data_IF_404632342516
#
_entry.id   IF_404632342516
#
_cell.length_a   1.000
_cell.length_b   1.000
_cell.length_c   1.000
_cell.angle_alpha   90.00
_cell.angle_beta   90.00
_cell.angle_gamma   90.00
#
_symmetry.space_group_name_H-M   'P 1'
#
loop_
_entity.id
_entity.type
_entity.pdbx_description
1 polymer ?
#
# COMPACT_ATOMS: atom_id res chain seq x y z
N UNK A 1 -0.09 -21.07 -33.38
CA UNK A 1 1.62 -21.04 -33.55
C UNK A 1 1.97 -20.19 -32.32
N UNK A 2 2.22 -20.59 -30.75
CA UNK A 2 3.06 -21.68 -30.33
C UNK A 2 2.43 -22.21 -29.65
N UNK A 3 1.86 -23.20 -29.46
CA UNK A 3 2.39 -24.42 -28.61
C UNK A 3 2.84 -24.92 -27.63
N UNK A 4 3.44 -24.51 -26.41
CA UNK A 4 4.05 -24.85 -25.30
C UNK A 4 3.35 -25.92 -24.63
N UNK A 5 4.08 -27.53 -25.00
CA UNK A 5 4.06 -28.90 -24.13
C UNK A 5 4.80 -28.33 -22.31
N UNK A 6 3.78 -28.30 -21.50
CA UNK A 6 4.10 -29.32 -20.10
C UNK A 6 4.31 -30.48 -20.24
N UNK A 7 5.20 -30.96 -19.95
CA UNK A 7 5.69 -32.20 -19.72
C UNK A 7 5.46 -32.82 -18.38
N UNK A 8 4.70 -33.73 -17.57
CA UNK A 8 4.62 -34.05 -16.06
C UNK A 8 5.95 -34.69 -15.49
N UNK A 9 6.83 -34.11 -14.90
CA UNK A 9 7.54 -34.64 -14.51
C UNK A 9 7.35 -35.67 -13.40
N UNK A 10 8.17 -36.61 -12.99
CA UNK A 10 8.45 -38.01 -12.60
C UNK A 10 8.67 -37.91 -11.24
N UNK A 11 7.51 -38.24 -10.15
CA UNK A 11 7.85 -38.23 -8.62
C UNK A 11 9.16 -38.89 -8.38
N UNK A 12 10.35 -38.06 -7.93
CA UNK A 12 11.59 -38.44 -7.32
C UNK A 12 11.57 -38.81 -5.91
N UNK A 13 11.88 -40.42 -5.91
CA UNK A 13 11.85 -41.24 -4.49
C UNK A 13 12.19 -40.10 -3.51
N UNK A 14 11.06 -40.69 -2.29
CA UNK A 14 11.54 -39.87 -1.13
C UNK A 14 12.71 -41.07 -0.62
N UNK A 15 13.51 -40.55 -0.28
CA UNK A 15 15.13 -41.70 0.74
C UNK A 15 15.42 -40.49 1.33
N UNK A 16 15.28 -40.51 2.09
CA UNK A 16 15.54 -40.01 3.56
C UNK A 16 16.77 -38.81 3.88
N UNK A 17 15.90 -37.48 4.23
CA UNK A 17 16.88 -36.61 4.84
C UNK A 17 15.74 -36.54 6.06
N UNK A 18 16.14 -37.53 7.16
CA UNK A 18 15.70 -36.82 8.62
C UNK A 18 17.42 -35.75 9.21
N UNK A 19 16.99 -34.90 9.22
CA UNK A 19 17.96 -33.96 10.01
C UNK A 19 18.65 -32.31 9.42
N UNK A 20 17.57 -31.59 9.06
CA UNK A 20 17.87 -30.03 8.40
C UNK A 20 16.99 -29.83 9.59
N UNK A 21 17.52 -28.66 10.57
CA UNK A 21 16.78 -27.90 11.02
C UNK A 21 15.92 -26.94 10.14
N UNK A 22 14.71 -26.54 10.98
CA UNK A 22 13.49 -26.08 10.25
C UNK A 22 14.01 -24.51 9.67
N UNK A 23 14.20 -24.46 8.39
CA UNK A 23 14.55 -23.71 7.69
C UNK A 23 13.27 -22.71 7.82
N UNK A 24 12.80 -22.13 8.72
CA UNK A 24 11.52 -20.92 8.46
C UNK A 24 12.18 -20.13 7.74
N UNK A 25 11.37 -20.53 6.41
CA UNK A 25 11.37 -19.32 5.65
C UNK A 25 11.31 -17.88 6.50
N UNK A 26 12.08 -16.95 6.19
CA UNK A 26 12.41 -15.67 6.64
C UNK A 26 11.58 -14.88 5.37
N UNK A 27 10.21 -14.68 6.44
CA UNK A 27 9.10 -13.97 5.29
C UNK A 27 10.20 -12.90 5.63
N UNK A 28 10.25 -11.81 4.25
CA UNK A 28 11.09 -10.76 4.01
C UNK A 28 9.24 -9.76 4.24
N UNK A 29 9.06 -9.18 5.22
CA UNK A 29 8.58 -8.02 5.84
C UNK A 29 8.23 -7.01 4.57
N UNK A 30 6.62 -7.41 4.26
CA UNK A 30 6.17 -5.73 3.16
C UNK A 30 6.14 -4.57 3.75
N UNK A 31 7.29 -3.76 2.96
CA UNK A 31 7.53 -2.67 3.25
C UNK A 31 6.59 -1.40 2.80
N UNK A 32 5.62 -1.02 3.35
CA UNK A 32 4.77 0.14 2.94
C UNK A 32 4.97 1.49 3.67
N UNK A 33 4.89 2.41 2.32
CA UNK A 33 4.62 3.70 2.57
C UNK A 33 3.24 4.45 2.42
N UNK A 34 2.68 4.96 3.57
CA UNK A 34 1.68 5.58 3.67
C UNK A 34 1.92 7.37 3.69
N UNK A 35 1.31 7.91 2.13
CA UNK A 35 1.43 9.04 2.30
C UNK A 35 -0.16 9.53 2.52
N UNK A 36 -0.31 10.04 3.64
CA UNK A 36 -1.46 10.47 3.76
C UNK A 36 -2.16 12.15 3.03
N UNK A 37 -3.05 12.99 2.94
CA UNK A 37 -2.67 13.79 2.13
C UNK A 37 -4.76 14.71 2.28
N UNK A 38 -4.84 15.11 2.43
CA UNK A 38 -6.77 15.87 1.60
C UNK A 38 -6.45 15.62 -0.24
N UNK A 39 -5.23 15.55 -0.45
CA UNK A 39 -5.64 15.64 -2.21
C UNK A 39 -6.64 16.38 -2.46
N UNK A 40 -6.65 17.91 -2.18
CA UNK A 40 -7.95 18.67 -3.05
C UNK A 40 -7.63 19.93 -3.92
N UNK A 41 -7.31 19.60 -4.88
CA UNK A 41 -7.01 18.26 -5.72
C UNK A 41 -5.51 17.47 -5.23
N UNK A 42 -5.09 16.48 -5.85
CA UNK A 42 -3.66 15.61 -6.17
C UNK A 42 -3.43 16.33 -6.82
N UNK A 43 -1.88 16.58 -7.17
CA UNK A 43 -1.12 17.38 -8.19
C UNK A 43 -0.28 16.56 -8.87
N UNK A 44 1.08 16.93 -9.50
CA UNK A 44 2.30 15.94 -9.98
C UNK A 44 3.31 16.03 -8.61
N UNK A 45 3.50 17.06 -7.80
CA UNK A 45 4.27 17.21 -7.25
C UNK A 45 3.80 15.60 -5.55
N UNK A 46 3.05 15.50 -5.80
CA UNK A 46 1.99 14.50 -4.71
C UNK A 46 2.90 13.19 -5.15
N UNK A 47 2.88 12.97 -6.63
CA UNK A 47 3.09 11.70 -7.46
C UNK A 47 4.49 11.39 -7.16
N UNK A 48 5.52 12.91 -7.74
CA UNK A 48 6.54 12.69 -7.61
C UNK A 48 7.53 12.56 -6.13
N UNK A 49 6.71 12.77 -4.72
CA UNK A 49 7.12 12.65 -4.00
C UNK A 49 6.76 11.03 -3.23
N UNK A 50 5.56 10.50 -3.88
CA UNK A 50 5.32 9.28 -3.13
C UNK A 50 6.26 8.26 -4.17
N UNK A 51 6.34 8.44 -5.25
CA UNK A 51 7.45 7.63 -6.28
C UNK A 51 9.01 7.73 -5.82
N UNK A 52 9.28 8.76 -5.71
CA UNK A 52 10.97 9.18 -5.00
C UNK A 52 10.87 8.32 -3.74
N UNK A 53 10.09 8.57 -3.03
CA UNK A 53 10.31 7.91 -1.48
C UNK A 53 9.80 6.21 -1.46
N UNK A 54 9.07 5.99 -2.68
CA UNK A 54 9.25 4.24 -2.59
C UNK A 54 10.63 4.09 -3.01
N UNK A 55 11.13 4.73 -4.33
CA UNK A 55 12.79 3.87 -4.87
C UNK A 55 13.38 4.38 -3.76
N UNK A 56 13.31 5.89 -2.89
CA UNK A 56 14.57 5.90 -1.90
C UNK A 56 14.42 4.75 -0.28
N UNK A 57 13.70 4.67 0.13
CA UNK A 57 13.18 3.59 0.92
C UNK A 57 13.61 2.04 0.69
N UNK A 58 13.48 1.66 -0.55
CA UNK A 58 13.09 0.56 -1.17
C UNK A 58 11.37 0.02 -0.42
N UNK A 59 10.89 0.35 -0.84
CA UNK A 59 9.31 0.22 -0.49
C UNK A 59 8.52 -0.38 -1.37
N UNK A 60 7.96 -1.86 -1.21
CA UNK A 60 7.35 -2.69 -1.85
C UNK A 60 6.01 -1.81 -2.52
N UNK A 61 5.33 -0.76 -1.72
CA UNK A 61 4.08 -0.23 -2.17
C UNK A 61 4.59 1.50 -1.41
N UNK A 62 3.88 2.66 -2.14
CA UNK A 62 3.12 3.61 -1.80
C UNK A 62 1.94 3.31 -1.69
N UNK A 63 0.77 3.47 -0.18
CA UNK A 63 -0.54 3.69 0.00
C UNK A 63 -0.69 5.46 -0.18
N UNK A 64 -1.02 6.04 -1.36
CA UNK A 64 -1.64 6.86 -1.28
C UNK A 64 -3.23 7.44 -0.19
N UNK A 65 -2.93 7.56 0.94
CA UNK A 65 -3.96 7.42 1.77
C UNK A 65 -5.14 9.01 1.88
N UNK A 66 -6.38 8.50 1.72
CA UNK A 66 -7.08 9.81 1.40
C UNK A 66 -7.44 9.79 2.46
N UNK A 67 -7.65 11.23 3.33
CA UNK A 67 -8.00 12.02 3.91
C UNK A 67 -9.72 11.67 4.12
N UNK A 68 -10.63 11.11 5.32
CA UNK A 68 -12.21 11.47 5.48
C UNK A 68 -12.20 12.57 5.91
N UNK A 69 -12.24 13.02 7.19
CA UNK A 69 -12.49 13.92 7.41
C UNK A 69 -10.97 14.66 8.21
N UNK A 70 -10.01 15.57 7.21
CA UNK A 70 -9.16 16.44 7.62
C UNK A 70 -9.43 17.62 8.89
N UNK A 71 -9.79 17.43 10.67
CA UNK A 71 -10.54 18.28 11.17
C UNK A 71 -9.90 19.23 11.21
N UNK A 72 -8.83 19.38 10.94
CA UNK A 72 -7.54 20.12 11.52
C UNK A 72 -7.81 21.48 10.29
N UNK A 73 -8.73 21.30 9.02
CA UNK A 73 -8.73 22.05 8.06
C UNK A 73 -10.59 22.64 7.86
N UNK A 74 -11.02 21.70 8.11
CA UNK A 74 -12.58 21.55 8.00
C UNK A 74 -13.28 22.36 8.38
N UNK A 75 -12.55 23.77 9.65
CA UNK A 75 -13.37 24.53 10.16
C UNK A 75 -12.71 26.09 9.37
N UNK A 76 -11.68 25.99 8.19
CA UNK A 76 -11.16 27.12 7.57
C UNK A 76 -11.13 26.99 6.39
N UNK A 77 -11.50 26.35 5.93
CA UNK A 77 -11.92 25.78 4.10
C UNK A 77 -13.21 25.03 3.83
N UNK A 78 -13.56 25.42 2.90
CA UNK A 78 -14.45 24.03 2.36
C UNK A 78 -13.60 22.97 1.86
N UNK A 79 -13.44 21.91 1.80
CA UNK A 79 -12.84 21.10 1.28
C UNK A 79 -13.85 19.92 0.35
N UNK A 80 -13.42 19.63 -0.70
CA UNK A 80 -14.48 18.49 -1.28
C UNK A 80 -14.54 17.46 -0.82
N UNK A 81 -15.83 16.77 -1.40
CA UNK A 81 -16.14 15.43 -0.96
C UNK A 81 -15.38 14.54 -0.48
N UNK A 82 -14.84 13.46 0.30
CA UNK A 82 -13.76 12.33 0.19
C UNK A 82 -13.92 11.64 -1.06
N UNK A 83 -14.94 11.39 -1.41
CA UNK A 83 -15.10 10.41 -2.25
C UNK A 83 -14.85 11.54 -3.90
N UNK A 84 -14.86 12.45 -4.05
CA UNK A 84 -14.59 13.03 -5.10
C UNK A 84 -13.10 13.43 -5.13
N UNK A 85 -12.47 13.42 -3.76
CA UNK A 85 -10.90 13.17 -3.73
C UNK A 85 -10.58 12.32 -3.63
N UNK A 86 -10.80 10.90 -3.68
CA UNK A 86 -10.64 9.38 -3.79
C UNK A 86 -10.49 9.19 -5.51
N UNK A 87 -11.37 9.59 -6.43
CA UNK A 87 -11.82 9.28 -7.49
C UNK A 87 -10.28 10.07 -8.53
N UNK A 88 -10.22 11.33 -7.79
CA UNK A 88 -9.28 12.38 -8.28
C UNK A 88 -7.75 11.28 -8.22
N UNK A 89 -7.19 10.75 -6.49
CA UNK A 89 -6.86 10.28 -6.56
C UNK A 89 -6.16 9.45 -7.32
N UNK A 90 -7.52 8.32 -7.93
CA UNK A 90 -7.29 7.13 -8.75
C UNK A 90 -6.67 7.34 -9.86
N UNK A 91 -6.97 8.13 -10.69
CA UNK A 91 -6.66 8.93 -11.92
C UNK A 91 -5.28 9.48 -12.13
N UNK A 92 -4.91 10.15 -10.60
CA UNK A 92 -3.41 10.44 -10.49
C UNK A 92 -2.23 9.19 -10.38
N UNK A 93 -3.33 7.92 -9.94
CA UNK A 93 -1.94 7.27 -9.48
C UNK A 93 -2.34 5.73 -10.94
N UNK A 94 -3.14 6.34 -11.42
CA UNK A 94 -3.19 5.05 -12.68
C UNK A 94 -1.98 4.96 -13.77
N UNK A 95 -1.88 3.56 -13.73
CA UNK A 95 -0.87 3.28 -14.49
C UNK A 95 0.42 3.39 -14.14
N UNK A 96 1.14 4.09 -12.60
CA UNK A 96 2.45 3.80 -11.88
C UNK A 96 2.39 2.71 -10.98
N UNK A 97 3.25 1.80 -11.23
CA UNK A 97 3.72 0.80 -10.70
C UNK A 97 4.37 1.47 -9.03
N UNK A 98 3.77 0.63 -7.97
CA UNK A 98 3.78 0.78 -6.76
C UNK A 98 3.27 2.14 -5.89
N UNK A 99 2.52 2.58 -6.83
CA UNK A 99 1.37 3.64 -5.87
C UNK A 99 0.13 2.65 -6.09
N UNK A 100 -0.65 2.74 -4.67
CA UNK A 100 -1.73 2.38 -4.60
C UNK A 100 -2.77 3.13 -3.92
N UNK A 101 -4.03 3.62 -3.91
CA UNK A 101 -4.80 4.34 -3.54
C UNK A 101 -5.21 3.90 -2.63
N UNK A 102 -5.39 4.35 -1.02
CA UNK A 102 -6.12 3.99 0.47
C UNK A 102 -7.62 4.57 0.73
N UNK A 103 -8.68 4.26 0.60
CA UNK A 103 -9.62 4.48 1.40
C UNK A 103 -9.64 4.34 2.46
N UNK A 104 -9.09 3.71 3.58
CA UNK A 104 -9.33 3.33 4.76
C UNK A 104 -9.65 4.35 5.92
N UNK A 105 -9.03 5.43 5.07
CA UNK A 105 -10.05 6.71 6.14
C UNK A 105 -11.28 6.86 5.99
N UNK A 106 -11.60 6.94 5.02
CA UNK A 106 -12.95 6.99 4.38
C UNK A 106 -13.77 6.14 4.83
N UNK A 107 -13.74 4.44 4.49
CA UNK A 107 -14.23 3.73 4.95
C UNK A 107 -14.47 3.18 6.41
N UNK A 108 -13.32 4.13 7.80
CA UNK A 108 -13.23 3.72 8.88
C UNK A 108 -14.45 5.12 8.89
N UNK A 109 -14.11 6.13 8.54
CA UNK A 109 -15.01 7.47 8.63
C UNK A 109 -14.59 8.16 9.90
N UNK A 110 -14.99 8.78 10.48
CA UNK A 110 -14.66 10.47 11.61
C UNK A 110 -13.34 10.88 11.05
N UNK A 111 -13.32 11.67 11.83
CA UNK A 111 -11.26 12.37 12.14
C UNK A 111 -10.28 11.21 11.28
N UNK A 112 -9.84 12.52 10.53
CA UNK A 112 -8.23 11.28 9.98
C UNK A 112 -7.21 11.61 11.25
N UNK A 113 -7.26 9.88 11.63
CA UNK A 113 -5.80 10.14 12.55
C UNK A 113 -5.15 9.14 12.03
N UNK A 114 -3.37 9.83 11.78
CA UNK A 114 -2.59 9.18 11.59
C UNK A 114 -2.50 7.67 12.08
N UNK A 115 -2.38 7.71 13.87
CA UNK A 115 -1.97 6.87 14.69
C UNK A 115 -3.22 5.66 13.79
N UNK A 116 -4.43 5.81 14.02
CA UNK A 116 -6.04 5.01 13.67
C UNK A 116 -5.15 4.37 12.66
N UNK A 117 -4.95 5.07 11.29
CA UNK A 117 -4.73 4.56 9.87
C UNK A 117 -3.39 3.62 10.20
N UNK A 118 -2.48 3.65 10.74
CA UNK A 118 -1.57 2.69 10.65
C UNK A 118 -2.06 1.67 11.80
N UNK A 119 -2.82 1.86 12.37
CA UNK A 119 -3.21 0.53 13.05
C UNK A 119 -4.20 -0.21 11.94
N UNK A 120 -5.20 0.21 11.22
CA UNK A 120 -5.80 -0.23 10.68
C UNK A 120 -5.13 -1.44 9.15
N UNK A 121 -3.77 -0.58 8.36
CA UNK A 121 -3.30 -0.77 7.52
C UNK A 121 -2.05 -2.13 8.34
N UNK A 122 -1.78 -2.04 9.14
CA UNK A 122 -1.13 -3.20 10.17
C UNK A 122 -1.75 -4.07 10.54
N UNK A 123 -3.23 -4.09 10.81
CA UNK A 123 -4.29 -4.91 10.93
C UNK A 123 -4.49 -5.54 9.65
N UNK A 124 -4.15 -5.47 8.53
CA UNK A 124 -4.47 -5.98 7.28
C UNK A 124 -2.69 -6.66 7.27
N UNK A 125 -1.97 -6.10 7.81
CA UNK A 125 -0.60 -6.84 7.49
C UNK A 125 -0.17 -6.69 8.17
N UNK A 126 -0.23 -7.89 9.71
CA UNK A 126 0.91 -7.91 10.92
C UNK A 126 2.03 -7.92 10.86
N UNK A 127 2.73 -8.57 9.87
CA UNK A 127 4.56 -8.43 9.72
C UNK A 127 4.75 -7.51 8.63
N UNK A 128 4.11 -6.28 8.72
CA UNK A 128 4.79 -5.53 7.61
C UNK A 128 5.36 -4.30 8.34
N UNK A 129 6.45 -3.30 7.60
CA UNK A 129 6.88 -2.22 7.97
C UNK A 129 6.67 -1.41 7.10
N UNK A 130 6.05 -0.09 8.15
CA UNK A 130 5.03 0.51 8.02
C UNK A 130 5.43 1.98 7.79
N UNK A 131 6.07 3.13 6.99
CA UNK A 131 6.45 4.66 6.61
C UNK A 131 5.65 5.18 6.50
N UNK A 132 5.32 6.03 7.34
CA UNK A 132 4.78 7.54 7.86
C UNK A 132 5.75 8.63 6.51
N UNK A 133 5.07 8.96 5.74
CA UNK A 133 5.32 9.60 4.75
C UNK A 133 5.15 10.86 4.34
#
# INVERSE_FOLDING_TARGET
>A
MWLTSCRPLKPLCHRGMRGMPDLHLVSVPLRIGLFGGTFDPPHVGHIAAAVNVRHALGLDRVLMVVAHDPYQKSSTRDISPASARLEMVRAACEGIPGLEVSDVEITRGGPSYTFDTVRDVLTDNPDAEVFVV
#
